data_IF_611220269417
#
_entry.id   IF_611220269417
#
_cell.length_a   1.000
_cell.length_b   1.000
_cell.length_c   1.000
_cell.angle_alpha   90.00
_cell.angle_beta   90.00
_cell.angle_gamma   90.00
#
_symmetry.space_group_name_H-M   'P 1'
#
loop_
_entity.id
_entity.type
_entity.pdbx_description
1 polymer ?
#
# COMPACT_ATOMS: atom_id res chain seq x y z
N UNK A 1 -12.27 -28.57 -22.24
CA UNK A 1 -11.38 -28.55 -21.37
C UNK A 1 -9.93 -28.71 -22.03
N UNK A 2 -9.15 -28.18 -21.51
CA UNK A 2 -7.77 -28.50 -21.90
C UNK A 2 -7.31 -29.61 -20.94
N UNK A 3 -7.10 -31.01 -21.30
CA UNK A 3 -6.50 -32.23 -20.60
C UNK A 3 -5.45 -31.74 -20.06
N UNK A 4 -5.24 -31.52 -18.56
CA UNK A 4 -4.24 -31.09 -18.01
C UNK A 4 -2.77 -31.87 -17.44
N UNK A 5 -2.71 -33.24 -18.22
CA UNK A 5 -2.02 -33.97 -18.04
C UNK A 5 -1.28 -34.01 -19.29
N UNK A 6 -1.46 -33.42 -20.18
CA UNK A 6 -1.17 -33.14 -21.31
C UNK A 6 -0.28 -31.60 -21.51
N UNK A 7 -0.16 -31.32 -20.95
CA UNK A 7 0.59 -30.08 -20.55
C UNK A 7 1.69 -30.12 -20.08
N UNK A 8 3.27 -29.38 -20.12
CA UNK A 8 4.66 -29.78 -19.64
C UNK A 8 4.40 -28.71 -18.77
N UNK A 9 5.50 -29.22 -17.75
CA UNK A 9 5.64 -28.66 -16.21
C UNK A 9 5.61 -27.02 -16.20
N UNK A 10 6.06 -26.20 -17.33
CA UNK A 10 5.94 -24.93 -17.52
C UNK A 10 4.91 -24.09 -17.85
N UNK A 11 4.43 -25.00 -18.75
CA UNK A 11 2.93 -24.41 -19.46
C UNK A 11 1.73 -24.24 -17.71
N UNK A 12 2.44 -25.54 -17.29
CA UNK A 12 1.36 -26.17 -15.67
C UNK A 12 1.81 -25.06 -14.95
N UNK A 13 2.88 -24.43 -14.52
CA UNK A 13 3.09 -23.21 -13.46
C UNK A 13 2.89 -21.82 -14.49
N UNK A 14 2.78 -21.76 -15.69
CA UNK A 14 1.91 -20.54 -16.06
C UNK A 14 0.83 -20.61 -15.98
N UNK A 15 -0.03 -21.46 -16.30
CA UNK A 15 -0.63 -21.56 -16.02
C UNK A 15 -1.94 -21.17 -14.43
N UNK A 16 -0.86 -22.02 -13.28
CA UNK A 16 -1.17 -21.47 -12.06
C UNK A 16 -0.81 -20.15 -11.57
N UNK A 17 0.58 -19.18 -12.22
CA UNK A 17 0.52 -18.10 -12.06
C UNK A 17 -0.77 -17.54 -12.85
N UNK A 18 -1.38 -17.44 -14.02
CA UNK A 18 -2.05 -16.87 -14.52
C UNK A 18 -3.49 -17.43 -14.29
N UNK A 19 -4.02 -18.31 -13.99
CA UNK A 19 -5.21 -18.39 -12.77
C UNK A 19 -4.93 -17.67 -11.42
N UNK A 20 -4.19 -17.91 -10.82
CA UNK A 20 -3.99 -16.80 -9.86
C UNK A 20 -4.06 -15.72 -10.02
N UNK A 21 -3.94 -15.16 -11.22
CA UNK A 21 -3.88 -13.23 -11.01
C UNK A 21 -5.08 -13.27 -11.42
N UNK A 22 -5.71 -14.27 -11.87
CA UNK A 22 -7.50 -13.79 -12.95
C UNK A 22 -8.49 -13.50 -11.28
N UNK A 23 -7.86 -14.72 -10.59
CA UNK A 23 -8.58 -14.74 -9.20
C UNK A 23 -8.52 -13.79 -8.60
N UNK A 24 -7.07 -12.84 -8.38
CA UNK A 24 -6.88 -11.68 -7.88
C UNK A 24 -7.57 -10.73 -8.62
N UNK A 25 -7.91 -10.57 -9.79
CA UNK A 25 -8.17 -9.30 -10.69
C UNK A 25 -9.78 -9.35 -10.37
N UNK A 26 -10.67 -10.39 -10.14
CA UNK A 26 -11.84 -10.54 -9.75
C UNK A 26 -12.38 -10.16 -8.11
N UNK A 27 -11.46 -10.18 -7.08
CA UNK A 27 -11.81 -9.69 -6.00
C UNK A 27 -12.21 -8.42 -5.72
N UNK A 28 -13.09 -8.17 -5.09
CA UNK A 28 -13.78 -6.32 -5.12
C UNK A 28 -12.64 -5.86 -4.30
N UNK A 29 -12.38 -4.49 -4.65
CA UNK A 29 -11.58 -3.98 -3.71
C UNK A 29 -12.00 -2.84 -3.30
N UNK A 30 -11.89 -2.32 -1.89
CA UNK A 30 -12.52 -1.26 -0.86
C UNK A 30 -11.70 0.46 -1.53
N UNK A 31 -12.47 0.56 -1.07
CA UNK A 31 -12.44 2.37 -1.14
C UNK A 31 -11.68 2.92 0.13
N UNK A 32 -10.54 2.95 0.44
CA UNK A 32 -9.91 3.82 2.02
C UNK A 32 -9.44 5.05 1.63
N UNK A 33 -8.94 5.59 2.42
CA UNK A 33 -8.61 7.29 2.76
C UNK A 33 -8.10 7.22 3.91
N UNK A 34 -7.23 8.02 3.53
CA UNK A 34 -5.50 8.34 4.88
C UNK A 34 -5.41 9.43 4.32
N UNK A 35 -4.93 9.91 5.74
CA UNK A 35 -4.38 11.80 5.79
C UNK A 35 -3.05 11.68 6.47
N UNK A 36 -2.51 12.81 6.12
CA UNK A 36 -1.55 13.15 7.72
C UNK A 36 -2.26 13.09 9.36
N UNK A 37 -1.58 13.16 10.06
CA UNK A 37 -1.35 12.98 11.59
C UNK A 37 -1.47 14.25 11.97
N UNK A 38 -2.50 15.68 11.18
CA UNK A 38 -2.45 16.63 11.66
C UNK A 38 -1.63 17.61 10.96
N UNK A 39 -0.97 18.60 10.72
CA UNK A 39 -0.20 19.54 10.36
C UNK A 39 0.95 19.21 10.15
N UNK A 40 1.55 18.85 8.96
CA UNK A 40 2.51 18.12 8.64
C UNK A 40 3.83 19.37 8.13
N UNK A 41 4.69 19.31 8.71
CA UNK A 41 6.27 19.91 8.28
C UNK A 41 7.09 19.33 7.16
N UNK A 42 7.20 19.80 5.80
CA UNK A 42 7.93 18.99 4.79
C UNK A 42 9.44 19.58 5.18
N UNK A 43 9.84 20.48 5.50
CA UNK A 43 11.14 21.05 6.02
C UNK A 43 12.33 19.92 6.34
N UNK A 44 11.09 19.16 7.84
CA UNK A 44 11.84 18.10 8.41
C UNK A 44 12.65 17.00 7.62
N UNK A 45 11.73 15.96 6.91
CA UNK A 45 12.46 14.72 6.16
C UNK A 45 11.74 14.98 4.89
N UNK A 46 11.13 15.84 4.39
CA UNK A 46 10.60 15.99 3.32
C UNK A 46 8.95 15.78 2.87
N UNK A 47 8.19 15.95 1.81
CA UNK A 47 7.03 15.90 1.60
C UNK A 47 6.11 14.60 2.93
N UNK A 48 5.31 14.44 3.06
CA UNK A 48 4.05 13.68 3.00
C UNK A 48 3.84 12.91 1.52
N UNK A 49 4.15 11.50 1.89
CA UNK A 49 3.43 10.40 0.68
C UNK A 49 3.06 9.87 1.11
N UNK A 50 1.56 8.76 0.08
CA UNK A 50 1.17 7.15 0.36
C UNK A 50 1.96 6.65 -0.81
N UNK A 51 2.26 5.33 -0.83
CA UNK A 51 2.72 4.54 -1.85
C UNK A 51 2.34 3.11 -2.02
N UNK A 52 1.95 2.58 -2.75
CA UNK A 52 1.63 0.54 -2.75
C UNK A 52 3.34 0.02 -2.43
N UNK A 53 2.91 -0.60 -1.68
CA UNK A 53 4.26 -1.62 -2.16
C UNK A 53 4.34 -2.73 -2.97
N UNK A 54 5.43 -3.25 -3.86
CA UNK A 54 5.45 -4.45 -4.82
C UNK A 54 6.93 -5.24 -4.42
N UNK A 55 6.51 -6.43 -3.62
CA UNK A 55 7.68 -7.09 -3.50
C UNK A 55 7.91 -8.07 -5.08
N UNK A 56 8.75 -7.50 -5.15
CA UNK A 56 9.64 -7.95 -6.30
C UNK A 56 11.06 -9.32 -6.75
N UNK A 57 11.40 -9.83 -6.38
CA UNK A 57 12.80 -10.22 -6.66
C UNK A 57 13.22 -9.47 -5.86
N UNK A 58 13.19 -9.56 -4.53
CA UNK A 58 14.00 -9.26 -3.19
C UNK A 58 13.71 -7.98 -3.35
N UNK A 59 13.72 -7.14 -4.15
CA UNK A 59 12.87 -5.19 -4.17
C UNK A 59 11.96 -5.03 -3.99
N UNK A 60 12.00 -3.78 -3.29
CA UNK A 60 10.48 -2.75 -3.05
C UNK A 60 10.32 -2.06 -4.05
N UNK A 61 9.13 -1.78 -5.05
CA UNK A 61 9.09 -1.41 -5.76
C UNK A 61 7.56 -0.46 -5.24
N UNK A 62 8.22 1.57 -5.29
CA UNK A 62 6.66 1.60 -5.28
C UNK A 62 6.02 2.27 -6.10
N UNK A 63 4.88 2.29 -5.96
CA UNK A 63 4.05 3.08 -6.74
C UNK A 63 3.33 4.37 -6.18
N UNK A 64 3.82 5.71 -6.34
CA UNK A 64 3.21 6.23 -5.55
C UNK A 64 1.61 6.88 -5.70
N UNK A 65 1.34 7.33 -4.74
CA UNK A 65 -0.53 7.39 -5.01
C UNK A 65 -0.55 9.32 -4.76
N UNK A 66 -1.26 9.84 -5.95
CA UNK A 66 -1.74 11.00 -5.88
C UNK A 66 -2.16 11.29 -4.85
N UNK A 67 -2.00 12.56 -4.08
CA UNK A 67 -2.97 12.79 -2.86
C UNK A 67 -3.91 14.00 -3.51
N UNK A 68 -5.12 14.04 -2.93
CA UNK A 68 -6.25 14.79 -3.01
C UNK A 68 -5.92 16.30 -3.11
N UNK A 69 -4.91 16.53 -2.77
CA UNK A 69 -4.86 18.54 -2.57
C UNK A 69 -4.04 18.55 -1.45
N UNK A 70 -3.44 19.62 -1.36
CA UNK A 70 -2.99 20.39 -0.04
C UNK A 70 -3.29 21.41 0.73
N UNK A 71 -3.70 21.23 1.89
CA UNK A 71 -4.54 21.98 2.77
C UNK A 71 -3.29 22.86 3.29
N UNK A 72 -2.83 24.43 2.40
CA UNK A 72 -1.53 24.91 2.84
C UNK A 72 -1.65 26.04 4.18
N UNK A 73 -1.35 25.87 5.08
CA UNK A 73 -0.70 26.77 6.10
C UNK A 73 0.52 27.76 5.73
N UNK A 74 0.17 29.07 4.96
CA UNK A 74 1.48 29.77 4.47
C UNK A 74 2.10 30.64 6.12
N UNK A 75 1.77 30.54 6.57
CA UNK A 75 2.60 31.68 7.99
C UNK A 75 3.25 30.25 8.44
N UNK A 76 2.95 29.47 9.16
CA UNK A 76 3.97 28.19 9.67
C UNK A 76 4.51 27.35 8.82
N UNK A 77 3.98 27.52 7.64
CA UNK A 77 4.97 26.97 6.20
C UNK A 77 4.36 25.09 6.20
N UNK A 78 3.22 24.74 7.12
CA UNK A 78 2.83 23.24 7.04
C UNK A 78 1.79 23.04 6.38
N UNK A 79 1.19 21.72 6.15
CA UNK A 79 0.06 21.52 5.33
C UNK A 79 -0.62 20.18 5.82
N UNK A 80 -1.80 19.80 5.42
CA UNK A 80 -2.36 18.38 6.01
C UNK A 80 -2.81 18.36 4.50
N UNK A 81 -3.31 16.68 3.81
CA UNK A 81 -2.98 16.05 2.84
C UNK A 81 -4.31 14.46 3.06
N UNK A 82 -4.91 14.46 2.24
CA UNK A 82 -4.79 13.23 2.26
C UNK A 82 -5.21 12.32 0.48
N UNK A 83 -5.19 10.91 0.96
CA UNK A 83 -4.99 10.23 -0.19
C UNK A 83 -6.28 9.12 0.00
N UNK A 84 -6.79 9.13 -1.74
CA UNK A 84 -7.52 8.46 -1.16
C UNK A 84 -7.81 7.02 -2.97
N UNK A 85 -8.02 6.13 -2.38
CA UNK A 85 -7.25 4.51 -2.97
C UNK A 85 -8.07 3.94 -3.07
N UNK A 86 -8.32 2.96 -4.25
CA UNK A 86 -9.15 1.46 -3.72
C UNK A 86 -7.95 0.45 -3.67
N UNK A 87 -8.04 0.18 -2.52
CA UNK A 87 -7.27 -1.30 -2.13
C UNK A 87 -7.84 -2.71 -2.26
N UNK A 88 -6.96 -3.89 -2.92
CA UNK A 88 -7.36 -5.43 -2.39
C UNK A 88 -6.76 -5.76 -1.37
N UNK A 89 -7.32 -7.25 -0.91
CA UNK A 89 -7.12 -7.77 -0.11
C UNK A 89 -5.61 -8.29 -0.13
N UNK A 90 -4.55 -7.99 0.71
CA UNK A 90 -2.97 -8.39 0.61
C UNK A 90 -1.99 -7.18 0.04
N UNK A 91 -2.75 -6.56 -0.71
CA UNK A 91 -2.34 -5.05 -0.86
C UNK A 91 -1.71 -4.24 0.30
N UNK A 92 0.27 -4.06 0.23
CA UNK A 92 1.23 -3.22 1.19
C UNK A 92 0.71 -1.77 0.70
N UNK A 93 1.14 -0.79 1.75
CA UNK A 93 1.62 0.54 1.66
C UNK A 93 2.43 1.18 2.93
N UNK A 94 3.28 2.21 2.19
CA UNK A 94 3.94 2.81 2.96
C UNK A 94 4.04 4.02 3.11
N UNK A 95 3.19 4.80 3.97
CA UNK A 95 3.26 6.39 4.18
C UNK A 95 4.35 7.34 4.91
N UNK A 96 4.28 8.54 4.79
CA UNK A 96 4.76 9.59 5.39
C UNK A 96 3.67 10.35 5.69
N UNK A 97 2.87 9.75 7.26
CA UNK A 97 1.67 10.54 7.28
C UNK A 97 2.02 11.37 8.85
N UNK A 98 3.33 11.28 9.45
CA UNK A 98 4.01 12.37 10.03
C UNK A 98 4.92 12.75 9.73
N UNK A 99 5.22 14.25 10.13
CA UNK A 99 6.62 14.72 9.77
C UNK A 99 7.83 14.28 11.05
N UNK A 100 7.32 13.71 11.94
CA UNK A 100 8.11 12.93 12.37
C UNK A 100 8.98 14.10 13.64
N UNK A 101 10.01 13.46 13.93
CA UNK A 101 10.86 14.33 15.10
C UNK A 101 11.78 14.78 13.53
N UNK A 102 12.67 15.74 14.06
CA UNK A 102 14.03 15.60 13.11
C UNK A 102 15.27 14.90 13.24
N UNK A 103 14.73 14.00 13.96
CA UNK A 103 16.50 12.56 14.49
C UNK A 103 15.80 11.59 13.89
N UNK A 104 14.54 11.58 13.46
CA UNK A 104 13.79 10.01 12.57
C UNK A 104 12.92 10.16 11.60
N UNK A 105 12.86 9.62 10.57
CA UNK A 105 11.66 10.03 9.40
C UNK A 105 10.71 8.54 9.55
N UNK A 106 9.63 8.93 10.24
CA UNK A 106 8.67 7.79 10.56
C UNK A 106 7.86 7.48 9.81
N UNK A 107 8.24 6.50 8.99
CA UNK A 107 7.31 5.31 8.09
C UNK A 107 6.06 4.97 8.33
N UNK A 108 4.68 5.09 8.19
CA UNK A 108 3.69 4.40 8.09
C UNK A 108 3.76 3.39 7.55
N UNK A 109 3.24 1.65 8.13
CA UNK A 109 3.05 1.02 6.93
C UNK A 109 1.90 0.20 7.80
N UNK A 110 1.31 -0.20 6.43
CA UNK A 110 -0.14 -0.81 6.00
C UNK A 110 -0.37 -1.84 5.42
N UNK A 111 -1.11 -3.25 5.78
CA UNK A 111 -1.86 -4.33 5.30
C UNK A 111 -2.83 -4.28 4.95
N UNK A 112 -3.66 -4.49 3.64
CA UNK A 112 -5.10 -4.48 3.51
C UNK A 112 -5.63 -5.48 3.67
N UNK A 113 -6.01 -6.14 4.69
CA UNK A 113 -6.89 -7.65 5.01
C UNK A 113 -8.57 -7.50 5.40
N UNK A 114 -8.98 -8.78 5.81
CA UNK A 114 -10.60 -8.98 5.95
C UNK A 114 -10.39 -9.49 7.51
N UNK A 115 -10.88 -8.48 8.22
CA UNK A 115 -11.55 -8.64 9.57
C UNK A 115 -12.38 -9.88 10.03
N UNK A 116 -12.76 -10.26 11.40
CA UNK A 116 -13.72 -11.15 11.53
C UNK A 116 -15.22 -11.05 10.94
N UNK A 117 -15.30 -10.31 10.53
CA UNK A 117 -16.60 -9.88 9.59
C UNK A 117 -16.64 -9.83 7.90
N UNK A 118 -15.37 -10.10 7.65
CA UNK A 118 -14.97 -10.29 6.07
C UNK A 118 -15.54 -9.21 5.35
N UNK A 119 -15.29 -8.31 5.69
CA UNK A 119 -14.58 -6.77 5.29
C UNK A 119 -13.62 -6.56 5.06
N UNK A 120 -12.82 -5.23 3.94
CA UNK A 120 -11.62 -5.31 3.87
C UNK A 120 -11.33 -3.89 4.81
N UNK A 121 -10.34 -4.10 5.36
CA UNK A 121 -9.78 -2.94 6.96
C UNK A 121 -8.39 -2.78 6.39
N UNK A 122 -7.22 -1.30 6.55
CA UNK A 122 -6.04 -1.34 7.02
C UNK A 122 -5.52 -1.35 8.05
N UNK A 123 -4.72 -2.62 8.19
CA UNK A 123 -4.46 -2.95 9.31
C UNK A 123 -2.49 -2.09 9.74
N UNK A 124 -2.87 -1.28 10.17
CA UNK A 124 -0.96 -0.01 10.44
C UNK A 124 -0.25 -1.88 11.47
N UNK A 125 1.00 -1.82 10.35
CA UNK A 125 2.20 -2.27 10.81
C UNK A 125 3.32 -1.48 11.58
N UNK A 126 3.97 -2.06 12.40
CA UNK A 126 5.24 -1.63 13.05
C UNK A 126 6.28 -1.05 12.26
N UNK A 127 6.73 -2.47 11.26
CA UNK A 127 7.79 -2.11 10.41
C UNK A 127 7.68 -2.64 9.09
N UNK A 128 8.78 -1.86 8.21
CA UNK A 128 8.62 -2.90 6.77
C UNK A 128 8.81 -4.52 6.64
N UNK A 129 9.99 -4.83 8.24
CA UNK A 129 10.38 -6.12 7.92
C UNK A 129 9.22 -7.21 8.25
N UNK A 130 8.15 -6.53 9.31
CA UNK A 130 6.96 -7.45 9.31
C UNK A 130 6.03 -7.41 8.00
N UNK A 131 6.04 -6.10 7.78
CA UNK A 131 5.14 -5.78 6.11
C UNK A 131 5.64 -7.26 5.09
N UNK A 132 6.51 -7.84 5.28
CA UNK A 132 7.23 -8.76 4.30
C UNK A 132 6.62 -9.66 4.57
N UNK A 133 6.56 -9.83 5.65
CA UNK A 133 6.32 -11.74 6.25
C UNK A 133 4.49 -11.77 6.55
N UNK A 134 4.15 -10.70 6.52
CA UNK A 134 2.18 -10.49 6.52
C UNK A 134 2.02 -10.69 5.17
#
# INVERSE_FOLDING_TARGET
MKDLNLLADDELKQLICDATAVLESRKDGKKFILETYGEFDPRKHGHAYLAKLNFKDGKIEREFIDCNGKQWDGKHKLYSTSWTFVAKEGDKFEGRLSDGSWKNDSKDYYIVMRNDTGELELKSIRSLSDLKEA
#
